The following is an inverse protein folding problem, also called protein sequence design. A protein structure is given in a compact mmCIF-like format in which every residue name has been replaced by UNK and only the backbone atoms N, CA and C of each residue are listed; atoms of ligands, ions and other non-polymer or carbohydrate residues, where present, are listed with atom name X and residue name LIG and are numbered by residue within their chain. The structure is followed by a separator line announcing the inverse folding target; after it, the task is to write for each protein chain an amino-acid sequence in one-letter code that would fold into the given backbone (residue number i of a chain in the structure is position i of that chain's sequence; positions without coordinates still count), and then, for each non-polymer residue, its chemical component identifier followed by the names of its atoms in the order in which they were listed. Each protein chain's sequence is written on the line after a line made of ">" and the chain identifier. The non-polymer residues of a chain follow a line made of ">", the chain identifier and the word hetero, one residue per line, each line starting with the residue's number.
data_IF_974692585972
#
_entry.id   IF_974692585972
#
_cell.length_a   1.000
_cell.length_b   1.000
_cell.length_c   1.000
_cell.angle_alpha   90.00
_cell.angle_beta   90.00
_cell.angle_gamma   90.00
#
_symmetry.space_group_name_H-M   'P 1'
#
loop_
_entity.id
_entity.type
_entity.pdbx_description
1 polymer ?
#
# COMPACT_ATOMS: atom_id res chain seq x y z
N UNK A 1 -13.73 -19.16 0.28
CA UNK A 1 -12.48 -18.43 -1.05
C UNK A 1 -12.94 -17.08 -1.13
N UNK A 2 -11.99 -16.07 -1.21
CA UNK A 2 -12.16 -14.51 -1.13
C UNK A 2 -11.63 -14.25 -2.38
N UNK A 3 -11.85 -13.17 -3.18
CA UNK A 3 -11.64 -12.99 -4.75
C UNK A 3 -11.68 -11.89 -4.58
N UNK A 4 -10.42 -10.60 -4.89
CA UNK A 4 -9.88 -9.41 -4.86
C UNK A 4 -9.22 -8.58 -5.29
N UNK A 5 -9.62 -7.30 -5.73
CA UNK A 5 -8.41 -6.48 -6.54
C UNK A 5 -8.07 -5.68 -5.88
N UNK A 6 -7.09 -5.34 -5.83
CA UNK A 6 -6.48 -4.39 -4.79
C UNK A 6 -5.59 -3.35 -6.06
N UNK A 7 -5.95 -2.13 -5.61
CA UNK A 7 -5.01 -0.91 -6.49
C UNK A 7 -4.77 0.34 -5.81
N UNK A 8 -3.52 1.15 -5.92
CA UNK A 8 -3.44 2.45 -5.46
C UNK A 8 -4.39 3.57 -6.21
N UNK A 9 -4.88 4.19 -5.80
CA UNK A 9 -5.48 5.79 -6.09
C UNK A 9 -4.21 6.70 -6.01
N UNK A 10 -4.48 7.56 -6.80
CA UNK A 10 -3.61 8.76 -7.23
C UNK A 10 -3.42 9.43 -5.71
N UNK A 11 -2.20 9.76 -5.73
CA UNK A 11 -1.79 10.66 -4.34
C UNK A 11 -2.77 11.87 -4.45
N UNK A 12 -3.48 11.72 -3.07
CA UNK A 12 -4.17 12.78 -2.42
C UNK A 12 -3.71 13.83 -1.84
N UNK A 13 -3.81 15.52 -1.91
CA UNK A 13 -2.74 16.09 -1.88
C UNK A 13 -4.14 17.21 -0.75
N UNK A 14 -3.20 17.35 0.54
CA UNK A 14 -4.03 18.38 1.78
C UNK A 14 -2.94 19.54 2.04
N UNK A 15 -3.60 20.29 2.05
CA UNK A 15 -5.04 21.04 1.77
C UNK A 15 -5.35 20.84 -0.07
N UNK A 16 -6.55 20.28 -0.53
CA UNK A 16 -7.14 20.30 -1.46
C UNK A 16 -8.51 20.98 -1.78
N UNK A 17 -8.24 21.82 -3.26
CA UNK A 17 -9.57 22.30 -3.09
C UNK A 17 -9.19 23.07 -4.20
N UNK A 18 -9.89 24.11 -4.96
CA UNK A 18 -10.04 25.13 -6.26
C UNK A 18 -9.72 26.55 -5.66
N UNK A 19 -8.33 26.45 -4.78
CA UNK A 19 -7.82 27.68 -4.52
C UNK A 19 -6.45 28.04 -5.15
N UNK A 20 -6.11 29.09 -5.38
CA UNK A 20 -5.20 29.26 -6.37
C UNK A 20 -3.47 28.72 -5.94
N UNK A 21 -3.73 29.05 -4.42
CA UNK A 21 -2.43 29.07 -4.01
C UNK A 21 -2.02 27.81 -3.27
N UNK A 22 -2.96 26.85 -3.73
CA UNK A 22 -2.81 25.20 -3.74
C UNK A 22 -2.31 24.29 -4.84
N UNK A 23 -1.91 25.34 -5.90
CA UNK A 23 -1.41 24.63 -7.17
C UNK A 23 -0.18 25.30 -7.18
N UNK A 24 0.51 25.84 -6.42
CA UNK A 24 1.58 26.73 -6.20
C UNK A 24 2.36 26.23 -4.70
N UNK A 25 1.75 25.79 -4.04
CA UNK A 25 2.51 25.56 -2.63
C UNK A 25 2.78 24.45 -2.91
N UNK A 26 3.99 23.42 -2.02
CA UNK A 26 3.18 21.93 -2.00
C UNK A 26 2.57 21.70 -1.00
N UNK A 27 2.10 21.01 -0.65
CA UNK A 27 0.87 19.75 -0.07
C UNK A 27 1.27 18.39 0.53
N UNK A 28 0.72 18.39 1.48
CA UNK A 28 0.91 16.78 2.26
C UNK A 28 0.08 16.35 1.59
N UNK A 29 1.05 14.89 1.56
CA UNK A 29 0.11 13.66 0.29
C UNK A 29 -0.16 12.68 1.31
N UNK A 30 -1.23 12.31 1.28
CA UNK A 30 -2.65 11.50 1.32
C UNK A 30 -2.12 9.98 0.47
N UNK A 31 -2.21 9.02 0.66
CA UNK A 31 -2.16 7.40 0.50
C UNK A 31 -3.08 6.87 0.35
N UNK A 32 -4.49 6.47 -0.57
CA UNK A 32 -5.32 5.54 -0.32
C UNK A 32 -4.84 4.16 -1.05
N UNK A 33 -4.83 3.08 -0.11
CA UNK A 33 -4.62 1.57 -0.64
C UNK A 33 -6.35 0.99 -1.43
N UNK A 34 -6.65 0.30 -1.87
CA UNK A 34 -7.90 -0.22 -2.03
C UNK A 34 -7.77 -1.60 -2.37
N UNK A 35 -8.27 -2.38 -1.19
CA UNK A 35 -8.88 -3.76 -1.54
C UNK A 35 -10.34 -3.98 -1.75
N UNK A 36 -10.74 -4.64 -2.86
CA UNK A 36 -11.74 -4.70 -2.68
C UNK A 36 -12.38 -6.23 -3.41
N UNK A 37 -13.04 -6.38 -2.70
CA UNK A 37 -13.68 -7.99 -2.38
C UNK A 37 -14.77 -8.15 -3.29
N UNK A 38 -14.47 -8.68 -4.58
CA UNK A 38 -15.83 -8.73 -5.55
C UNK A 38 -16.55 -9.80 -4.97
N UNK A 39 -16.47 -10.81 -3.87
CA UNK A 39 -17.93 -11.38 -3.98
C UNK A 39 -18.89 -10.61 -2.90
N UNK A 40 -18.31 -10.18 -2.12
CA UNK A 40 -19.04 -9.17 -0.94
C UNK A 40 -19.36 -7.69 -1.47
N UNK A 41 -18.68 -7.13 -2.86
CA UNK A 41 -18.90 -5.87 -3.18
C UNK A 41 -18.72 -5.26 -1.85
N UNK A 42 -17.73 -4.71 -1.04
CA UNK A 42 -17.12 -4.17 -0.23
C UNK A 42 -15.56 -3.88 -0.38
N UNK A 43 -15.50 -2.37 0.05
CA UNK A 43 -14.25 -2.35 -0.67
C UNK A 43 -13.41 -1.49 1.11
N UNK A 44 -12.59 -1.69 1.08
CA UNK A 44 -11.46 -1.56 2.55
C UNK A 44 -10.54 -0.58 1.62
N UNK A 45 -9.97 0.87 2.00
CA UNK A 45 -9.79 1.98 1.54
C UNK A 45 -8.49 1.84 3.27
N UNK A 46 -7.83 1.79 2.77
CA UNK A 46 -6.38 1.91 3.82
C UNK A 46 -5.91 3.46 3.50
N UNK A 47 -5.86 4.35 4.62
CA UNK A 47 -5.53 5.65 4.27
C UNK A 47 -4.22 6.12 5.21
N UNK A 48 -3.33 6.65 5.03
CA UNK A 48 -2.25 7.42 5.77
C UNK A 48 -1.74 8.32 4.92
N UNK A 49 -1.18 9.40 5.81
CA UNK A 49 -0.12 10.63 5.42
C UNK A 49 1.44 9.94 5.04
N UNK A 50 2.16 10.83 3.97
CA UNK A 50 3.34 10.97 4.27
C UNK A 50 3.84 10.81 5.41
N UNK A 51 3.90 11.89 6.68
CA UNK A 51 4.23 11.53 7.97
C UNK A 51 4.31 9.86 8.85
N UNK A 52 3.48 9.09 8.38
CA UNK A 52 2.86 7.97 9.31
C UNK A 52 3.77 7.15 8.63
N UNK A 53 3.72 6.71 6.73
CA UNK A 53 4.26 5.61 6.01
C UNK A 53 4.44 5.84 4.69
N UNK A 54 5.28 5.22 4.08
CA UNK A 54 5.86 5.53 2.48
C UNK A 54 4.72 4.72 1.83
N UNK A 55 5.43 5.52 0.60
CA UNK A 55 4.18 4.16 -0.47
C UNK A 55 4.69 3.48 -1.07
N UNK A 56 4.88 2.25 -0.81
CA UNK A 56 5.90 1.32 -0.94
C UNK A 56 5.49 -0.22 -0.86
N UNK A 57 6.33 -1.15 -1.25
CA UNK A 57 6.10 -2.71 -1.05
C UNK A 57 5.35 -3.19 0.35
N UNK A 58 6.33 -2.54 1.11
CA UNK A 58 6.23 -2.58 2.20
C UNK A 58 4.32 -2.45 3.21
N UNK A 59 3.96 -1.08 2.92
CA UNK A 59 2.89 -0.66 3.10
C UNK A 59 1.42 -1.77 2.43
N UNK A 60 1.81 -1.67 1.03
CA UNK A 60 1.44 -2.80 0.14
C UNK A 60 0.88 -4.11 0.96
N UNK A 61 2.34 -4.44 1.27
CA UNK A 61 2.13 -5.72 2.19
C UNK A 61 1.45 -5.70 3.54
N UNK A 62 1.82 -5.07 3.97
CA UNK A 62 1.02 -4.93 5.36
C UNK A 62 -0.66 -5.33 5.37
N UNK A 63 -0.92 -3.82 4.20
CA UNK A 63 -2.38 -3.60 3.95
C UNK A 63 -3.17 -4.95 3.49
N UNK A 64 -2.36 -6.13 2.95
CA UNK A 64 -2.72 -7.62 2.28
C UNK A 64 -2.60 -8.15 3.47
N UNK A 65 -1.93 -7.97 4.41
CA UNK A 65 -1.53 -8.84 5.35
C UNK A 65 -2.76 -8.47 6.30
N UNK A 66 -2.98 -7.60 6.60
CA UNK A 66 -4.03 -7.56 7.69
C UNK A 66 -5.68 -7.33 6.57
N UNK A 67 -5.62 -7.29 5.45
CA UNK A 67 -7.05 -7.71 4.71
C UNK A 67 -6.97 -9.46 4.75
N UNK A 68 -6.16 -9.86 4.75
CA UNK A 68 -5.91 -11.42 4.91
C UNK A 68 -6.42 -12.10 6.37
N UNK A 69 -5.72 -11.73 7.17
CA UNK A 69 -5.47 -11.57 8.44
C UNK A 69 -7.34 -11.28 9.43
N UNK A 70 -8.06 -10.34 8.47
CA UNK A 70 -9.16 -10.26 8.63
C UNK A 70 -10.24 -11.01 8.40
N UNK A 71 -10.41 -11.31 6.77
CA UNK A 71 -10.72 -12.91 5.93
C UNK A 71 -10.97 -14.33 6.79
N UNK A 72 -9.04 -14.41 7.33
CA UNK A 72 -8.96 -15.87 7.83
C UNK A 72 -10.00 -15.62 9.27
N UNK A 73 -10.17 -15.01 10.24
CA UNK A 73 -10.76 -14.55 11.25
C UNK A 73 -12.64 -14.82 11.06
N UNK A 74 -12.90 -14.37 9.76
CA UNK A 74 -14.26 -15.02 9.00
C UNK A 74 -14.15 -16.42 8.55
N UNK A 75 -13.06 -17.22 8.62
CA UNK A 75 -13.10 -18.14 7.96
C UNK A 75 -12.69 -18.55 6.93
N UNK A 76 -11.67 -17.69 5.78
CA UNK A 76 -10.93 -17.56 4.67
C UNK A 76 -10.06 -18.54 5.18
N UNK A 77 -9.95 -19.15 3.67
CA UNK A 77 -9.01 -20.90 3.33
C UNK A 77 -7.61 -20.25 2.28
N UNK A 78 -8.63 -19.33 1.43
CA UNK A 78 -8.19 -19.44 -0.14
C UNK A 78 -8.23 -18.17 -0.42
N UNK A 79 -7.05 -17.17 -0.55
CA UNK A 79 -7.47 -15.84 -1.66
C UNK A 79 -6.62 -15.85 -2.79
N UNK A 80 -7.58 -15.01 -3.55
CA UNK A 80 -7.61 -14.78 -5.12
C UNK A 80 -7.33 -13.31 -5.38
N UNK A 81 -6.09 -12.53 -5.38
CA UNK A 81 -6.10 -11.50 -5.71
C UNK A 81 -5.88 -11.35 -6.97
N UNK A 82 -6.04 -9.98 -7.59
CA UNK A 82 -5.92 -9.08 -8.81
C UNK A 82 -5.36 -7.87 -8.49
N UNK A 83 -4.30 -7.35 -9.57
CA UNK A 83 -3.42 -6.29 -9.39
C UNK A 83 -3.09 -5.65 -10.89
N UNK A 84 -2.81 -4.38 -11.05
CA UNK A 84 -2.61 -4.05 -11.82
C UNK A 84 -1.34 -4.18 -12.32
N UNK A 85 -0.52 -3.70 -13.01
CA UNK A 85 1.25 -4.52 -13.70
C UNK A 85 2.42 -2.87 -13.39
N UNK A 86 2.08 -3.06 -11.70
CA UNK A 86 2.93 -1.99 -11.21
C UNK A 86 4.33 -3.01 -10.67
N UNK A 87 5.69 -2.19 -10.89
CA UNK A 87 6.41 -3.58 -10.49
C UNK A 87 7.10 -2.79 -8.94
N UNK A 88 7.18 -1.45 -8.83
CA UNK A 88 7.36 -0.77 -7.80
C UNK A 88 6.26 -1.26 -6.16
N UNK A 89 5.02 -1.46 -6.48
CA UNK A 89 4.58 -1.71 -5.84
C UNK A 89 3.91 -3.10 -5.45
N UNK A 90 2.94 -3.75 -6.37
CA UNK A 90 2.30 -4.81 -6.62
C UNK A 90 3.40 -5.96 -7.38
N UNK A 91 3.81 -5.36 -7.90
CA UNK A 91 4.92 -7.10 -8.87
C UNK A 91 6.18 -6.82 -8.58
N UNK A 92 6.43 -7.13 -6.99
CA UNK A 92 7.69 -7.34 -6.55
C UNK A 92 8.38 -8.49 -5.55
N UNK A 93 8.74 -9.04 -5.13
CA UNK A 93 9.53 -10.51 -4.49
C UNK A 93 9.43 -9.40 -2.61
N UNK A 94 8.57 -8.33 -2.77
CA UNK A 94 8.53 -8.45 -0.95
C UNK A 94 6.84 -8.33 -0.70
N UNK A 95 6.24 -8.58 -1.58
CA UNK A 95 4.52 -8.60 -1.90
C UNK A 95 4.24 -10.46 -1.93
N UNK A 96 5.40 -11.18 -3.04
CA UNK A 96 5.83 -12.56 -2.88
C UNK A 96 5.84 -13.25 -1.57
N UNK A 97 7.48 -12.71 -0.87
CA UNK A 97 7.63 -12.71 0.78
C UNK A 97 6.43 -12.56 1.57
N UNK A 98 5.28 -11.83 1.68
CA UNK A 98 4.38 -11.46 2.48
C UNK A 98 3.33 -12.96 2.33
N UNK A 99 3.27 -13.00 1.15
CA UNK A 99 2.35 -13.96 0.42
C UNK A 99 2.90 -15.53 1.37
N UNK A 100 4.59 -16.01 0.83
CA UNK A 100 4.70 -17.07 1.29
C UNK A 100 4.67 -17.14 2.72
N UNK A 101 4.89 -16.00 4.11
CA UNK A 101 4.74 -15.78 5.12
C UNK A 101 3.68 -15.98 5.63
N UNK A 102 2.46 -15.26 5.09
CA UNK A 102 0.88 -15.47 5.08
C UNK A 102 0.44 -16.91 5.18
N UNK A 103 0.84 -17.25 4.27
CA UNK A 103 0.27 -19.00 3.76
C UNK A 103 1.05 -19.76 4.32
N UNK A 104 2.34 -19.75 5.28
CA UNK A 104 2.43 -20.69 6.16
C UNK A 104 1.96 -20.52 7.39
N UNK A 105 2.20 -19.15 7.74
CA UNK A 105 1.38 -19.08 9.26
C UNK A 105 -0.07 -19.24 9.67
N UNK A 106 -0.73 -19.21 8.37
CA UNK A 106 -2.38 -19.52 8.70
C UNK A 106 -2.68 -20.64 7.94
N UNK A 107 -1.62 -21.44 7.46
CA UNK A 107 -1.97 -22.58 6.27
C UNK A 107 -3.06 -22.59 5.42
N UNK A 108 -2.65 -21.34 4.22
CA UNK A 108 -3.69 -20.86 3.18
C UNK A 108 -3.47 -20.85 2.45
N UNK A 109 -4.12 -20.39 0.74
CA UNK A 109 -3.78 -20.62 -0.20
C UNK A 109 -3.86 -19.20 -0.94
N UNK A 110 -2.88 -18.89 -1.46
CA UNK A 110 -2.89 -17.38 -2.20
C UNK A 110 -2.38 -17.38 -3.52
N UNK A 111 -3.39 -17.15 -4.27
CA UNK A 111 -3.06 -16.79 -5.86
C UNK A 111 -3.01 -15.18 -6.19
N UNK A 112 -1.89 -14.28 -6.93
CA UNK A 112 -2.07 -13.11 -6.97
C UNK A 112 -1.93 -13.08 -8.55
N UNK A 113 -2.72 -13.05 -9.40
CA UNK A 113 -3.13 -12.72 -10.84
C UNK A 113 -2.75 -10.99 -11.05
N UNK A 114 -2.10 -10.76 -12.31
CA UNK A 114 -1.99 -9.26 -12.92
C UNK A 114 -2.46 -9.24 -14.02
N UNK A 115 -3.15 -8.30 -14.33
CA UNK A 115 -4.56 -7.83 -14.94
C UNK A 115 -3.61 -7.31 -16.70
N UNK A 116 -3.87 -7.63 -17.54
CA UNK A 116 -3.24 -7.16 -19.16
C UNK A 116 -3.51 -5.77 -19.66
N UNK A 117 -2.24 -5.58 -19.66
CA UNK A 117 -1.72 -3.69 -20.05
C UNK A 117 -2.98 -3.80 -21.02
N UNK A 118 -4.06 -2.70 -20.96
CA UNK A 118 -5.43 -2.56 -21.72
C UNK A 118 -6.05 -3.09 -21.35
N UNK A 119 -6.28 -3.51 -20.00
CA UNK A 119 -7.84 -3.93 -19.49
C UNK A 119 -7.33 -4.23 -18.08
N UNK A 120 -7.05 -2.83 -17.79
CA UNK A 120 -6.63 -2.34 -16.31
C UNK A 120 -7.96 -2.03 -15.35
N UNK A 121 -9.45 -1.23 -16.15
CA UNK A 121 -10.11 -1.23 -15.23
C UNK A 121 -10.83 -1.87 -14.63
N UNK A 122 -10.96 -1.49 -13.08
CA UNK A 122 -11.24 -2.65 -12.01
C UNK A 122 -11.89 -1.82 -11.26
N UNK A 123 -12.62 -2.65 -10.28
CA UNK A 123 -13.66 -2.77 -9.05
C UNK A 123 -12.76 -1.28 -8.13
N UNK A 124 -11.20 -1.35 -8.33
CA UNK A 124 -11.07 -0.72 -7.48
C UNK A 124 -11.10 1.22 -8.32
N UNK A 125 -10.56 0.67 -9.57
CA UNK A 125 -10.79 2.34 -10.51
C UNK A 125 -12.42 2.64 -10.28
N UNK A 126 -13.50 1.82 -10.15
CA UNK A 126 -14.64 2.07 -9.50
C UNK A 126 -14.83 2.87 -8.69
N UNK A 127 -14.28 2.79 -7.25
CA UNK A 127 -13.86 3.41 -6.45
C UNK A 127 -13.38 4.42 -6.37
N UNK A 128 -12.18 4.18 -6.83
CA UNK A 128 -11.29 5.78 -6.92
C UNK A 128 -12.09 6.90 -7.77
N UNK A 129 -12.85 6.66 -8.65
CA UNK A 129 -13.66 7.10 -9.24
C UNK A 129 -14.78 8.35 -8.59
N UNK A 130 -15.55 7.35 -7.87
CA UNK A 130 -16.48 7.38 -6.98
C UNK A 130 -15.93 8.87 -5.76
N UNK A 131 -14.87 8.13 -5.35
CA UNK A 131 -13.91 9.58 -4.28
C UNK A 131 -13.63 10.63 -5.21
N UNK A 132 -13.02 10.84 -6.16
CA UNK A 132 -12.42 11.82 -7.40
C UNK A 132 -13.79 12.57 -7.10
N UNK A 133 -14.92 12.38 -7.99
CA UNK A 133 -16.31 12.85 -8.26
C UNK A 133 -16.81 13.56 -6.72
N UNK A 134 -16.52 12.76 -5.63
CA UNK A 134 -17.08 12.98 -4.42
C UNK A 134 -16.20 14.87 -3.82
N UNK A 135 -14.59 14.60 -4.28
CA UNK A 135 -13.76 15.35 -3.95
C UNK A 135 -13.75 16.62 -4.72
N UNK A 136 -14.17 16.57 -5.87
CA UNK A 136 -13.91 17.84 -7.03
C UNK A 136 -14.77 18.99 -6.68
N UNK A 137 -15.60 19.14 -5.74
CA UNK A 137 -16.36 20.01 -5.40
C UNK A 137 -16.32 20.75 -3.57
N UNK A 138 -15.50 20.07 -3.38
CA UNK A 138 -15.20 19.92 -1.13
C UNK A 138 -13.59 20.51 -1.39
N UNK A 139 -13.45 21.13 -0.80
CA UNK A 139 -12.59 21.83 0.15
C UNK A 139 -11.74 20.71 1.15
N UNK A 140 -11.08 20.06 1.35
CA UNK A 140 -10.24 19.43 2.12
C UNK A 140 -8.69 19.68 2.89
N UNK A 141 -8.85 20.16 3.95
CA UNK A 141 -7.51 20.53 4.41
C UNK A 141 -6.42 19.54 5.21
N UNK A 142 -6.77 18.74 5.49
CA UNK A 142 -6.59 17.59 6.39
C UNK A 142 -6.70 16.23 6.31
N UNK A 143 -5.99 15.10 6.44
CA UNK A 143 -6.08 13.53 5.92
C UNK A 143 -7.29 12.99 6.74
N UNK A 144 -7.67 13.61 7.99
CA UNK A 144 -8.74 12.97 8.66
C UNK A 144 -10.08 13.24 7.81
N UNK A 145 -10.32 14.30 6.95
CA UNK A 145 -11.51 14.66 6.28
C UNK A 145 -11.32 14.09 4.96
N UNK A 146 -10.04 13.98 4.46
CA UNK A 146 -10.59 12.99 3.42
C UNK A 146 -10.68 11.35 4.00
N UNK A 147 -10.68 11.08 5.19
CA UNK A 147 -10.41 9.93 5.58
C UNK A 147 -12.25 9.51 5.51
N UNK A 148 -12.93 10.73 6.03
CA UNK A 148 -14.76 10.81 5.99
C UNK A 148 -15.08 11.12 4.79
N UNK A 149 -14.61 11.77 3.92
CA UNK A 149 -15.25 11.76 2.70
C UNK A 149 -15.36 10.31 1.83
N UNK A 150 -13.68 9.94 1.82
CA UNK A 150 -13.63 8.38 1.19
C UNK A 150 -15.01 7.46 2.12
N UNK A 151 -15.26 7.35 3.00
CA UNK A 151 -16.14 6.74 3.86
C UNK A 151 -17.41 7.15 3.09
N UNK A 152 -18.03 8.35 3.04
CA UNK A 152 -18.96 8.43 2.53
C UNK A 152 -19.06 8.89 0.62
N UNK A 153 -18.35 8.47 0.73
CA UNK A 153 -18.22 8.97 -1.01
C UNK A 153 -19.39 8.87 -1.96
N UNK A 154 -19.74 7.55 -1.86
CA UNK A 154 -20.65 6.50 -2.56
C UNK A 154 -22.60 7.45 -2.22
N UNK A 155 -23.33 7.45 -2.75
CA UNK A 155 -24.59 7.75 -2.47
C UNK A 155 -25.62 6.12 -2.29
N UNK A 156 -24.94 5.59 -3.16
CA UNK A 156 -26.06 4.18 -2.24
C UNK A 156 -25.28 3.11 -2.06
N UNK A 157 -25.82 2.05 -1.59
CA UNK A 157 -25.34 1.30 -0.61
C UNK A 157 -24.31 1.40 0.89
N UNK A 158 -23.61 0.58 1.24
CA UNK A 158 -22.71 0.45 2.53
C UNK A 158 -21.66 1.13 2.03
N UNK A 159 -22.17 2.18 3.22
CA UNK A 159 -20.03 3.10 2.91
C UNK A 159 -18.44 2.26 3.05
N UNK A 160 -17.67 2.44 2.52
CA UNK A 160 -16.63 2.06 2.05
C UNK A 160 -16.13 1.93 3.42
N UNK A 161 -15.11 1.03 3.78
CA UNK A 161 -14.28 0.56 5.03
C UNK A 161 -13.20 1.27 5.03
N UNK A 162 -13.05 2.57 5.64
CA UNK A 162 -11.66 3.34 5.73
C UNK A 162 -10.98 2.57 6.95
N UNK A 163 -9.68 2.08 6.87
CA UNK A 163 -8.64 1.98 7.68
C UNK A 163 -7.84 2.74 8.09
N UNK A 164 -7.78 3.52 8.77
CA UNK A 164 -6.53 4.56 9.35
C UNK A 164 -5.15 3.79 9.46
N UNK A 165 -4.15 3.66 8.68
CA UNK A 165 -3.27 3.00 9.09
C UNK A 165 -2.47 3.75 9.80
N UNK A 166 -1.66 3.01 10.91
CA UNK A 166 -0.51 3.80 11.46
C UNK A 166 0.91 2.94 11.47
N UNK A 167 2.06 3.68 11.72
CA UNK A 167 3.43 2.82 11.70
C UNK A 167 2.89 1.39 12.42
N UNK A 168 2.45 1.21 13.52
CA UNK A 168 2.48 -0.31 13.85
C UNK A 168 1.54 -0.74 12.79
N UNK A 169 1.06 -0.85 12.29
CA UNK A 169 0.34 -2.06 10.87
C UNK A 169 1.02 -2.38 10.10
N UNK A 170 2.45 -1.57 9.60
CA UNK A 170 3.57 -1.48 8.71
C UNK A 170 4.34 -1.92 9.54
N UNK A 171 4.84 -3.42 8.84
CA UNK A 171 5.85 -4.13 8.92
C UNK A 171 7.10 -4.42 7.85
N UNK A 172 8.09 -4.77 7.71
CA UNK A 172 8.92 -4.65 7.48
C UNK A 172 9.24 -6.40 6.51
N UNK A 173 8.72 -6.51 5.16
CA UNK A 173 8.41 -7.82 4.51
C UNK A 173 9.89 -7.97 3.74
N UNK A 174 10.46 -6.70 3.70
CA UNK A 174 11.88 -6.95 2.29
C UNK A 174 12.91 -8.00 3.35
N UNK A 175 13.08 -7.39 4.73
CA UNK A 175 14.02 -8.27 5.59
C UNK A 175 13.44 -10.02 5.37
N UNK A 176 12.36 -10.23 5.07
CA UNK A 176 12.30 -11.75 4.54
C UNK A 176 12.56 -12.21 3.27
N UNK A 177 13.23 -11.19 2.09
CA UNK A 177 14.00 -11.89 1.04
C UNK A 177 15.48 -11.93 1.20
N UNK A 178 15.95 -12.82 1.13
CA UNK A 178 17.59 -13.03 0.65
C UNK A 178 17.41 -13.01 -0.88
N UNK A 179 18.57 -11.57 -1.49
CA UNK A 179 18.79 -11.72 -2.56
C UNK A 179 19.77 -13.05 -2.74
N UNK A 180 20.67 -13.59 -2.43
CA UNK A 180 21.01 -14.89 -3.45
C UNK A 180 19.96 -15.92 -3.53
N UNK A 181 19.23 -16.04 -3.01
CA UNK A 181 17.97 -17.02 -3.47
C UNK A 181 16.88 -16.51 -4.33
N UNK A 182 16.33 -15.31 -4.07
CA UNK A 182 15.53 -14.96 -5.38
C UNK A 182 15.73 -14.29 -6.38
N UNK A 183 16.84 -15.35 -6.75
CA UNK A 183 17.36 -14.71 -8.53
C UNK A 183 17.09 -15.68 -9.39
N UNK A 184 16.98 -17.01 -9.18
CA UNK A 184 16.65 -18.51 -10.16
C UNK A 184 15.93 -19.29 -9.40
N UNK A 185 15.06 -19.88 -10.37
CA UNK A 185 14.31 -21.24 -9.86
C UNK A 185 15.30 -22.34 -9.74
N UNK A 186 14.44 -23.56 -9.75
CA UNK A 186 14.39 -24.67 -9.35
C UNK A 186 15.46 -25.27 -10.88
N UNK A 187 15.42 -24.68 -11.46
CA UNK A 187 16.40 -24.86 -12.60
C UNK A 187 17.47 -24.44 -13.15
N UNK A 188 17.57 -23.29 -12.03
CA UNK A 188 18.83 -22.11 -12.36
C UNK A 188 18.60 -21.23 -13.14
N UNK A 189 17.51 -20.88 -13.74
CA UNK A 189 17.04 -20.11 -14.38
C UNK A 189 17.22 -19.24 -14.06
N UNK A 190 17.37 -17.37 -14.12
CA UNK A 190 17.09 -16.34 -13.41
C UNK A 190 15.37 -16.00 -13.59
N UNK A 191 15.31 -15.62 -12.75
CA UNK A 191 13.96 -15.26 -12.57
C UNK A 191 13.38 -13.60 -12.87
N UNK A 192 12.64 -13.40 -13.90
CA UNK A 192 12.16 -12.19 -14.42
C UNK A 192 11.39 -11.64 -13.83
N UNK A 193 10.83 -10.95 -13.26
CA UNK A 193 10.01 -10.68 -11.86
C UNK A 193 8.71 -9.64 -12.59
N UNK A 194 9.42 -8.57 -13.16
CA UNK A 194 8.72 -7.87 -13.79
C UNK A 194 7.88 -8.79 -15.39
N UNK A 195 7.81 -9.83 -15.09
CA UNK A 195 6.77 -10.85 -16.47
C UNK A 195 6.54 -11.48 -15.77
N UNK A 196 6.32 -11.74 -14.68
CA UNK A 196 5.24 -13.08 -13.76
C UNK A 196 3.82 -12.47 -13.93
N UNK A 197 3.13 -13.27 -14.86
CA UNK A 197 1.68 -13.13 -14.32
C UNK A 197 0.43 -13.98 -13.54
N UNK A 198 1.19 -14.44 -13.15
CA UNK A 198 0.51 -15.23 -11.66
C UNK A 198 1.70 -15.52 -10.62
N UNK A 199 1.16 -15.38 -9.50
CA UNK A 199 1.87 -15.96 -8.46
C UNK A 199 1.25 -16.97 -7.38
N UNK A 200 1.74 -18.13 -6.79
CA UNK A 200 1.09 -18.66 -5.75
C UNK A 200 1.93 -19.16 -5.01
N UNK A 201 1.55 -19.39 -3.64
CA UNK A 201 2.05 -19.19 -2.17
C UNK A 201 0.84 -20.78 -1.42
N UNK A 202 1.53 -21.44 -0.70
CA UNK A 202 0.98 -22.43 -0.15
C UNK A 202 1.34 -22.83 1.59
N UNK A 203 0.53 -22.80 2.21
CA UNK A 203 1.11 -23.52 3.67
C UNK A 203 1.49 -24.49 3.91
N UNK A 204 1.12 -25.56 2.30
CA UNK A 204 1.69 -26.95 2.67
C UNK A 204 3.49 -26.88 2.02
N UNK A 205 3.49 -26.26 1.49
CA UNK A 205 5.12 -26.09 0.73
C UNK A 205 5.92 -24.73 1.13
N UNK A 206 5.89 -25.00 2.60
CA UNK A 206 6.16 -23.73 3.14
C UNK A 206 7.74 -23.15 2.77
N UNK A 207 8.33 -23.63 1.51
CA UNK A 207 9.66 -23.03 1.04
C UNK A 207 9.60 -23.26 -0.30
N UNK A 208 8.87 -23.08 -1.05
CA UNK A 208 8.11 -22.91 -2.13
C UNK A 208 7.74 -21.35 -2.68
N UNK A 209 7.62 -20.75 -3.79
CA UNK A 209 6.82 -19.43 -4.68
C UNK A 209 6.73 -20.85 -5.58
N UNK A 210 5.57 -20.24 -6.15
CA UNK A 210 5.28 -20.55 -7.88
C UNK A 210 4.89 -19.51 -8.19
N UNK A 211 5.14 -19.66 -9.53
CA UNK A 211 4.71 -18.53 -10.75
C UNK A 211 4.91 -19.20 -11.66
N UNK A 212 3.92 -18.27 -12.67
CA UNK A 212 4.08 -18.59 -14.08
C UNK A 212 4.18 -16.86 -14.70
N UNK A 213 5.08 -17.18 -16.32
CA UNK A 213 5.42 -16.29 -17.23
C UNK A 213 3.92 -15.86 -18.00
N UNK A 214 2.94 -17.29 -18.18
CA UNK A 214 1.90 -17.06 -19.02
C UNK A 214 0.66 -17.67 -18.23
N UNK A 215 -0.46 -17.24 -18.45
CA UNK A 215 -1.28 -17.76 -17.67
C UNK A 215 -2.12 -19.39 -17.91
N UNK A 216 -1.93 -19.68 -19.66
CA UNK A 216 -1.91 -20.74 -20.46
C UNK A 216 -0.72 -21.93 -19.89
N UNK A 217 -0.14 -21.62 -19.37
CA UNK A 217 1.12 -22.52 -18.80
C UNK A 217 0.61 -23.79 -17.73
N UNK A 218 0.68 -25.07 -18.31
CA UNK A 218 0.39 -25.90 -17.75
C UNK A 218 0.94 -26.21 -16.19
N UNK A 219 2.31 -25.94 -15.77
CA UNK A 219 2.98 -25.63 -14.72
C UNK A 219 3.38 -24.76 -14.05
N UNK A 220 3.50 -24.93 -12.81
CA UNK A 220 4.16 -23.53 -12.24
C UNK A 220 6.00 -23.41 -12.55
N UNK A 221 6.56 -22.36 -13.09
CA UNK A 221 8.00 -22.51 -12.29
C UNK A 221 7.84 -22.38 -10.75
N UNK A 222 9.04 -23.03 -10.23
CA UNK A 222 9.10 -23.06 -9.06
C UNK A 222 10.43 -22.32 -8.22
N UNK A 223 10.38 -21.11 -7.24
CA UNK A 223 11.55 -20.83 -6.29
C UNK A 223 11.42 -21.46 -5.41
N UNK A 224 12.55 -22.37 -4.49
CA UNK A 224 12.77 -22.23 -3.25
C UNK A 224 13.30 -21.25 -2.89
N UNK A 225 12.60 -20.84 -1.54
CA UNK A 225 13.22 -20.07 -0.88
C UNK A 225 13.98 -20.32 0.24
N UNK A 226 13.82 -20.92 0.72
CA UNK A 226 14.66 -21.78 1.97
C UNK A 226 15.16 -23.24 1.70
N UNK A 227 16.67 -23.65 1.90
CA UNK A 227 17.32 -25.00 1.90
C UNK A 227 16.57 -25.99 2.92
N UNK A 228 16.64 -26.74 2.97
CA UNK A 228 16.49 -28.31 3.97
C UNK A 228 17.34 -27.66 5.74
N UNK A 229 17.99 -26.45 5.73
CA UNK A 229 18.34 -26.34 6.85
C UNK A 229 16.72 -25.24 7.60
N UNK A 230 17.15 -25.44 8.75
CA UNK A 230 15.56 -25.31 10.10
C UNK A 230 15.77 -24.05 9.98
N UNK A 231 15.70 -22.70 9.28
CA UNK A 231 15.63 -21.49 9.26
C UNK A 231 13.87 -21.30 9.45
N UNK A 232 13.34 -21.25 10.95
CA UNK A 232 12.04 -21.36 10.98
C UNK A 232 12.14 -19.54 10.40
N UNK A 233 10.37 -19.76 10.38
CA UNK A 233 9.75 -18.59 9.82
C UNK A 233 9.85 -17.84 10.68
N UNK A 234 10.48 -16.04 10.91
CA UNK A 234 10.51 -15.40 12.07
C UNK A 234 9.09 -15.33 12.46
N UNK A 235 8.85 -15.51 13.57
CA UNK A 235 7.39 -15.64 14.34
C UNK A 235 6.52 -14.49 14.71
N UNK A 236 7.50 -13.38 14.71
CA UNK A 236 6.78 -11.94 14.61
C UNK A 236 7.27 -11.09 13.62
N UNK A 237 6.37 -10.47 13.06
CA UNK A 237 7.46 -9.21 12.16
C UNK A 237 8.12 -8.08 12.53
N UNK A 238 8.85 -7.30 12.01
CA UNK A 238 9.70 -6.38 12.41
C UNK A 238 8.73 -5.09 12.00
N UNK A 239 8.43 -4.16 12.37
CA UNK A 239 8.01 -2.74 12.06
C UNK A 239 9.34 -2.52 11.16
N UNK A 240 8.13 -1.43 9.90
CA UNK A 240 8.93 -0.67 8.88
C UNK A 240 9.32 0.28 9.39
N UNK A 241 9.00 0.98 10.87
CA UNK A 241 9.49 2.08 11.31
C UNK A 241 9.31 2.62 12.71
N UNK A 242 10.57 3.28 12.48
CA UNK A 242 10.68 2.82 14.51
C UNK A 242 11.07 4.18 14.70
N UNK A 243 10.42 5.43 14.18
CA UNK A 243 9.98 6.95 14.22
C UNK A 243 9.24 7.69 13.14
N UNK A 244 8.47 8.39 13.41
CA UNK A 244 7.64 9.17 12.30
C UNK A 244 8.37 9.83 11.22
N UNK A 245 7.96 9.41 9.64
CA UNK A 245 8.61 10.24 8.69
C UNK A 245 8.71 12.00 8.95
N UNK A 246 9.81 12.43 8.62
CA UNK A 246 10.14 13.71 8.49
C UNK A 246 9.41 14.22 7.34
N UNK A 247 8.65 15.31 7.11
CA UNK A 247 8.66 16.11 5.94
C UNK A 247 9.20 17.04 5.39
N UNK A 248 9.54 17.09 4.13
CA UNK A 248 10.70 17.56 3.77
C UNK A 248 10.42 19.09 4.24
N UNK A 249 11.93 20.06 4.82
CA UNK A 249 11.53 21.27 5.30
C UNK A 249 10.63 22.49 4.27
N UNK A 250 10.67 22.09 3.03
CA UNK A 250 10.33 22.87 2.06
C UNK A 250 8.84 22.84 1.94
N UNK A 251 8.40 21.68 2.12
CA UNK A 251 6.99 21.39 2.16
C UNK A 251 6.25 22.12 3.37
N UNK A 252 7.32 21.53 4.80
CA UNK A 252 6.71 22.58 5.89
C UNK A 252 6.60 23.68 6.01
N UNK A 253 7.33 24.82 5.05
CA UNK A 253 7.25 25.92 5.36
C UNK A 253 6.32 26.37 4.29
N UNK A 254 5.53 25.45 3.29
CA UNK A 254 4.65 26.14 2.33
C UNK A 254 3.27 25.32 2.83
N UNK A 255 3.05 24.72 3.92
CA UNK A 255 2.29 24.38 4.53
C UNK A 255 1.94 25.86 5.69
N UNK A 256 3.13 26.00 6.26
CA UNK A 256 3.17 27.33 7.40
C UNK A 256 2.56 28.06 6.93
N UNK A 257 3.14 28.76 5.80
CA UNK A 257 2.89 30.22 5.15
C UNK A 257 1.16 29.99 4.51
N UNK A 258 0.61 28.48 4.14
CA UNK A 258 -1.16 28.98 4.14
C UNK A 258 -1.66 28.89 5.21
N UNK A 259 -1.11 28.49 6.29
CA UNK A 259 -1.79 28.48 8.02
C UNK A 259 -1.55 30.37 8.31
N UNK A 260 -0.22 30.71 7.85
CA UNK A 260 -0.08 32.31 8.02
C UNK A 260 -1.03 33.31 7.24
N UNK A 261 -1.43 32.70 6.27
CA UNK A 261 -2.34 33.35 5.29
C UNK A 261 -3.65 32.78 5.27
N UNK A 262 -3.81 32.52 6.20
CA UNK A 262 -5.62 32.15 6.90
C UNK A 262 -6.22 31.15 5.45
N UNK A 263 -5.20 30.97 4.73
CA UNK A 263 -6.15 29.92 3.61
C UNK A 263 -6.62 28.21 3.92
N UNK A 264 -5.65 27.96 4.62
CA UNK A 264 -5.93 27.17 5.76
C UNK A 264 -6.65 27.73 7.09
N UNK A 265 -7.63 27.22 7.38
CA UNK A 265 -8.72 27.91 8.64
C UNK A 265 -8.01 27.60 10.19
N UNK A 266 -8.33 28.37 10.84
CA UNK A 266 -7.92 27.92 12.20
C UNK A 266 -7.64 26.98 12.73
N UNK A 267 -8.87 26.05 12.77
CA UNK A 267 -9.16 25.15 13.18
C UNK A 267 -7.70 24.09 12.93
N UNK A 268 -7.19 24.20 11.89
CA UNK A 268 -6.22 23.06 11.74
C UNK A 268 -5.17 23.38 11.34
N UNK A 269 -4.48 24.47 12.38
CA UNK A 269 -2.99 25.39 12.39
C UNK A 269 -2.11 23.95 13.30
N UNK A 270 -3.05 23.59 14.19
CA UNK A 270 -2.68 22.61 15.43
C UNK A 270 -2.16 21.36 14.59
N UNK A 271 -2.90 20.99 13.84
CA UNK A 271 -2.61 19.65 13.04
C UNK A 271 -1.14 19.69 12.18
N UNK A 272 -0.88 21.08 11.62
CA UNK A 272 -0.08 21.48 10.53
C UNK A 272 1.34 21.49 11.31
N UNK A 273 0.99 22.46 12.77
CA UNK A 273 2.17 22.57 13.44
C UNK A 273 2.72 21.30 14.38
N UNK A 274 2.09 20.51 14.31
CA UNK A 274 2.64 19.14 14.81
C UNK A 274 3.21 18.33 13.63
N UNK A 275 2.98 18.25 12.41
CA UNK A 275 3.57 17.35 11.42
C UNK A 275 5.38 17.05 11.80
N UNK A 276 6.05 16.27 11.96
CA UNK A 276 7.33 15.43 11.81
C UNK A 276 8.13 16.47 10.99
N UNK A 277 8.86 17.27 10.92
CA UNK A 277 9.83 17.56 9.70
C UNK A 277 11.40 17.81 9.80
N UNK A 278 11.87 18.53 8.83
CA UNK A 278 13.46 18.80 8.57
C UNK A 278 13.58 20.10 9.12
N UNK A 279 14.43 20.55 10.10
CA UNK A 279 14.63 21.55 10.54
C UNK A 279 15.83 22.09 9.41
N UNK A 280 15.71 23.23 8.69
CA UNK A 280 16.70 24.10 8.23
C UNK A 280 17.70 24.47 9.35
N UNK A 281 18.56 24.14 9.34
CA UNK A 281 19.70 25.23 9.55
C UNK A 281 20.06 26.50 8.86
N UNK A 282 19.74 26.90 9.09
CA UNK A 282 20.31 28.29 8.24
C UNK A 282 21.73 28.46 8.68
N UNK A 283 22.34 27.90 7.85
CA UNK A 283 24.51 28.36 8.02
C UNK A 283 24.13 29.92 7.70
N UNK A 284 23.94 30.79 8.93
CA UNK A 284 24.03 32.18 8.64
C UNK A 284 25.55 32.21 8.74
N UNK A 285 25.93 32.48 7.46
CA UNK A 285 27.06 33.24 6.97
C UNK A 285 27.47 34.30 8.22
N UNK A 286 28.50 33.86 9.09
CA UNK A 286 28.72 34.88 9.97
C UNK A 286 30.72 34.25 10.07
N UNK A 287 31.35 35.39 10.07
CA UNK A 287 32.94 35.79 10.18
C UNK A 287 33.32 35.14 9.02
N UNK A 288 34.32 36.29 8.43
CA UNK A 288 34.77 36.99 8.46
C UNK A 288 35.43 38.47 7.29
#
# INVERSE_FOLDING_TARGET
>A
MVTAVFDFEKVLQCPHGNINIFYYKRKLSSYNFTVYDMAKRKAVCYMWDESVAKRGANEVSSCLYNFIKTNIDRGATEFRFWSDNCPGQNRNRYVYSMYVYAAIKFGIRITHRFLQKGHTQNEGDSVHSVIERASQTKTIFIPQEWRLLVKWAKNEGEPYVVYNVTQNDVFDFKCLVNDKVWIKDIQGKKICWNNIREVYANGVDPNKLFFKYDLNQPEYNTLIIRGNTRNSIPTELKPAYSKPIMVPASKYKDLMDMCQSEVIPLEYHAYFNSLPHHITVDVSEDSE
#
